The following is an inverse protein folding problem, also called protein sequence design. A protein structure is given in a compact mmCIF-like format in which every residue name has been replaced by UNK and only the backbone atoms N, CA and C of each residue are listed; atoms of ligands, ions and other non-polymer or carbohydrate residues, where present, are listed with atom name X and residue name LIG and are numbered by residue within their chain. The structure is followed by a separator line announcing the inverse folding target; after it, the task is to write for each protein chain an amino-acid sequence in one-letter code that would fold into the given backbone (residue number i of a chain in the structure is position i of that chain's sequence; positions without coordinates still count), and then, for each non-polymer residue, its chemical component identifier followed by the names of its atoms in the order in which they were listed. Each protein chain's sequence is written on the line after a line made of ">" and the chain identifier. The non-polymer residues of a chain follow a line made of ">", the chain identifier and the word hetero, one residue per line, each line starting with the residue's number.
data_IF_704177106492
#
_entry.id   IF_704177106492
#
_cell.length_a   1.000
_cell.length_b   1.000
_cell.length_c   1.000
_cell.angle_alpha   90.00
_cell.angle_beta   90.00
_cell.angle_gamma   90.00
#
_symmetry.space_group_name_H-M   'P 1'
#
loop_
_entity.id
_entity.type
_entity.pdbx_description
1 polymer ?
#
# COMPACT_ATOMS: atom_id res chain seq x y z
N UNK A 1 -52.10 -13.15 6.81
CA UNK A 1 -51.54 -11.52 6.84
C UNK A 1 -49.95 -11.86 6.97
N UNK A 2 -49.13 -12.03 6.20
CA UNK A 2 -47.26 -12.44 6.36
C UNK A 2 -46.67 -11.45 6.91
N UNK A 3 -45.96 -11.93 8.07
CA UNK A 3 -45.41 -11.41 9.08
C UNK A 3 -43.54 -10.81 8.25
N UNK A 4 -43.40 -11.40 6.95
CA UNK A 4 -42.37 -11.04 6.24
C UNK A 4 -42.25 -10.33 5.18
N UNK A 5 -42.96 -8.77 5.70
CA UNK A 5 -42.73 -7.83 4.36
C UNK A 5 -41.31 -7.66 4.30
N UNK A 6 -41.12 -8.25 2.95
CA UNK A 6 -39.80 -8.20 2.17
C UNK A 6 -39.19 -7.13 1.63
N UNK A 7 -39.00 -6.38 2.48
CA UNK A 7 -38.87 -4.81 2.23
C UNK A 7 -36.94 -4.68 2.17
N UNK A 8 -36.13 -5.45 1.48
CA UNK A 8 -34.83 -5.40 1.76
C UNK A 8 -34.79 -3.70 1.05
N UNK A 9 -34.31 -2.82 1.73
CA UNK A 9 -33.56 -1.37 1.64
C UNK A 9 -32.41 -1.58 0.49
N UNK A 10 -32.91 -0.92 -0.36
CA UNK A 10 -31.62 -1.00 -2.07
C UNK A 10 -30.57 -0.17 -1.00
N UNK A 11 -29.30 -1.04 -1.39
CA UNK A 11 -27.84 0.12 -0.74
C UNK A 11 -28.08 1.58 -1.46
N UNK A 12 -27.86 2.35 -0.59
CA UNK A 12 -27.60 3.49 -0.74
C UNK A 12 -26.70 4.53 -1.73
N UNK A 13 -26.06 3.45 -2.38
CA UNK A 13 -25.22 3.90 -3.12
C UNK A 13 -24.99 3.46 -4.76
N UNK A 14 -25.33 2.28 -4.72
CA UNK A 14 -25.38 1.31 -6.18
C UNK A 14 -26.88 1.32 -6.51
N UNK A 15 -27.81 1.36 -5.74
CA UNK A 15 -28.91 0.18 -5.62
C UNK A 15 -29.34 -1.03 -5.66
N UNK A 16 -28.02 -1.99 -5.31
CA UNK A 16 -27.73 -3.34 -5.44
C UNK A 16 -28.69 -3.97 -3.67
N UNK A 17 -28.66 -5.00 -3.83
CA UNK A 17 -29.42 -5.54 -2.96
C UNK A 17 -28.76 -5.40 -1.90
N UNK A 18 -29.17 -5.26 -0.32
CA UNK A 18 -28.03 -5.48 0.51
C UNK A 18 -28.69 -6.76 1.45
N UNK A 19 -27.62 -7.01 2.41
CA UNK A 19 -27.74 -8.15 2.66
C UNK A 19 -28.94 -8.12 4.28
N UNK A 20 -29.21 -9.44 4.79
CA UNK A 20 -30.28 -9.11 5.87
C UNK A 20 -29.79 -9.16 7.48
N UNK A 21 -28.38 -9.83 7.24
CA UNK A 21 -28.45 -10.01 8.54
C UNK A 21 -26.02 -9.60 8.24
N UNK A 22 -25.49 -9.03 9.41
CA UNK A 22 -24.26 -8.34 9.43
C UNK A 22 -24.15 -7.33 8.11
N UNK A 23 -24.84 -6.68 7.71
CA UNK A 23 -24.34 -5.66 6.76
C UNK A 23 -23.60 -4.36 7.47
N UNK A 24 -22.49 -4.22 6.49
CA UNK A 24 -21.84 -2.89 6.84
C UNK A 24 -22.95 -1.85 6.77
N UNK A 25 -22.81 -0.66 7.94
CA UNK A 25 -24.01 0.19 7.89
C UNK A 25 -23.33 1.86 7.44
N UNK A 26 -24.12 2.74 6.89
CA UNK A 26 -23.35 4.09 6.82
C UNK A 26 -24.70 5.04 7.43
N UNK A 27 -24.67 5.58 8.31
CA UNK A 27 -25.67 6.43 8.81
C UNK A 27 -26.69 5.39 9.06
N UNK A 28 -26.70 4.34 9.75
CA UNK A 28 -28.05 3.13 9.72
C UNK A 28 -28.08 2.80 8.22
N UNK A 29 -28.03 2.95 7.64
CA UNK A 29 -28.10 2.39 6.02
C UNK A 29 -27.55 1.13 5.56
N UNK A 30 -27.73 0.18 5.38
CA UNK A 30 -27.00 -1.06 4.89
C UNK A 30 -26.75 -0.80 3.60
N UNK A 31 -25.29 -1.19 3.56
CA UNK A 31 -24.86 -1.05 2.08
C UNK A 31 -24.85 -2.61 1.16
N UNK A 32 -24.40 -3.20 0.30
CA UNK A 32 -24.40 -4.51 -0.93
C UNK A 32 -22.90 -4.82 -0.65
N UNK A 33 -23.02 -6.21 -0.67
CA UNK A 33 -21.49 -6.62 -0.82
C UNK A 33 -20.67 -6.35 -1.68
N UNK A 34 -20.83 -5.87 -2.52
CA UNK A 34 -20.09 -5.50 -3.67
C UNK A 34 -19.60 -3.77 -2.80
N UNK A 35 -20.37 -2.71 -2.79
CA UNK A 35 -20.02 -1.19 -1.94
C UNK A 35 -19.11 -2.13 -0.62
N UNK A 36 -19.08 -3.23 0.05
CA UNK A 36 -18.63 -3.35 1.22
C UNK A 36 -17.47 -4.06 1.07
N UNK A 37 -17.39 -4.68 -0.41
CA UNK A 37 -15.68 -5.13 -0.64
C UNK A 37 -14.95 -4.02 -1.27
N UNK A 38 -15.36 -2.91 -1.19
CA UNK A 38 -14.11 -1.93 -1.90
C UNK A 38 -13.94 -1.12 -0.87
N UNK A 39 -14.28 -1.30 0.70
CA UNK A 39 -13.89 -1.30 1.89
C UNK A 39 -12.55 -1.28 1.62
N UNK A 40 -11.44 -0.09 1.95
CA UNK A 40 -10.06 -0.34 1.85
C UNK A 40 -9.69 0.63 2.94
N UNK A 41 -10.32 0.60 4.27
CA UNK A 41 -9.81 1.45 5.23
C UNK A 41 -9.82 1.09 6.29
N UNK A 42 -9.18 1.78 7.73
CA UNK A 42 -8.48 1.30 8.86
C UNK A 42 -9.93 1.42 9.80
N UNK A 43 -10.08 0.16 10.23
CA UNK A 43 -10.94 0.20 11.02
C UNK A 43 -11.58 0.89 11.71
N UNK A 44 -13.04 0.87 12.04
CA UNK A 44 -13.84 1.87 12.46
C UNK A 44 -13.90 3.35 11.60
N UNK A 45 -13.05 3.74 10.55
CA UNK A 45 -13.00 5.07 9.82
C UNK A 45 -14.58 4.53 9.10
N UNK A 46 -15.44 3.63 8.57
CA UNK A 46 -16.35 3.83 7.90
C UNK A 46 -17.49 4.25 9.03
N UNK A 47 -17.58 3.92 10.29
CA UNK A 47 -18.62 3.89 11.37
C UNK A 47 -18.40 5.65 11.45
N UNK A 48 -17.57 6.42 11.07
CA UNK A 48 -17.48 7.66 10.86
C UNK A 48 -17.58 8.83 10.19
N UNK A 49 -17.98 7.72 8.60
CA UNK A 49 -18.86 8.60 7.91
C UNK A 49 -19.70 8.93 7.61
N UNK A 50 -19.95 10.13 6.86
CA UNK A 50 -21.57 10.31 5.95
C UNK A 50 -21.84 9.59 4.93
N UNK A 51 -23.03 9.44 4.07
CA UNK A 51 -23.25 8.73 3.34
C UNK A 51 -22.54 9.67 1.69
N UNK A 52 -22.19 11.06 2.25
CA UNK A 52 -22.09 11.44 0.88
C UNK A 52 -20.44 11.18 1.10
N UNK A 53 -19.44 11.15 2.05
CA UNK A 53 -18.14 10.64 2.08
C UNK A 53 -17.62 9.52 1.12
N UNK A 54 -18.76 8.86 1.84
CA UNK A 54 -18.72 7.27 1.51
C UNK A 54 -18.83 7.13 0.39
N UNK A 55 -19.75 8.02 -0.69
CA UNK A 55 -19.64 7.97 -2.01
C UNK A 55 -18.61 8.34 -2.91
N UNK A 56 -18.06 9.63 -2.34
CA UNK A 56 -16.96 10.40 -2.89
C UNK A 56 -15.55 8.89 -2.40
N UNK A 57 -15.64 8.43 -1.17
CA UNK A 57 -14.65 7.22 -1.22
C UNK A 57 -15.33 6.17 -2.29
N UNK A 58 -16.16 5.52 -2.51
CA UNK A 58 -16.63 4.79 -3.73
C UNK A 58 -16.07 4.86 -4.93
N UNK A 59 -16.31 6.34 -5.63
CA UNK A 59 -15.91 6.87 -6.50
C UNK A 59 -14.49 7.05 -7.11
N UNK A 60 -13.67 7.53 -5.63
CA UNK A 60 -12.39 7.38 -5.55
C UNK A 60 -11.85 5.70 -5.89
N UNK A 61 -12.19 4.67 -4.98
CA UNK A 61 -12.02 3.62 -5.29
C UNK A 61 -12.13 3.05 -6.47
N UNK A 62 -13.10 3.63 -7.54
CA UNK A 62 -13.61 2.98 -8.43
C UNK A 62 -12.57 3.88 -10.12
N UNK A 63 -12.22 4.77 -9.56
CA UNK A 63 -11.24 5.37 -10.42
C UNK A 63 -9.91 5.20 -9.61
N UNK A 64 -9.65 4.41 -8.83
CA UNK A 64 -7.96 3.72 -8.66
C UNK A 64 -7.79 2.75 -9.77
N UNK A 65 -9.16 1.54 -10.09
CA UNK A 65 -8.78 0.23 -10.82
C UNK A 65 -7.72 1.00 -11.68
N UNK A 66 -6.98 1.63 -12.33
CA UNK A 66 -6.06 1.61 -13.73
C UNK A 66 -4.69 1.23 -12.67
N UNK A 67 -4.31 1.88 -11.21
CA UNK A 67 -3.05 1.97 -10.50
C UNK A 67 -3.85 0.35 -9.58
N UNK A 68 -4.33 -0.02 -9.03
CA UNK A 68 -4.99 -1.54 -9.08
C UNK A 68 -4.36 -2.51 -9.49
N UNK A 69 -5.06 -2.37 -11.45
CA UNK A 69 -4.69 -3.13 -12.06
C UNK A 69 -3.16 -3.51 -12.39
N UNK A 70 -2.42 -2.41 -13.07
CA UNK A 70 -1.07 -2.17 -12.76
C UNK A 70 -0.01 -2.32 -11.70
N UNK A 71 -0.29 -2.47 -10.73
CA UNK A 71 0.35 -2.92 -9.34
C UNK A 71 0.66 -4.39 -9.44
N UNK A 72 2.29 -4.58 -9.26
CA UNK A 72 3.46 -5.76 -9.01
C UNK A 72 3.73 -5.40 -8.04
N UNK A 73 3.71 -6.49 -7.28
CA UNK A 73 4.30 -6.51 -5.94
C UNK A 73 5.98 -6.82 -6.08
N UNK A 74 6.93 -5.67 -5.87
CA UNK A 74 8.12 -6.42 -6.75
C UNK A 74 8.93 -6.43 -5.41
N UNK A 75 8.89 -5.41 -4.15
CA UNK A 75 9.50 -4.92 -2.75
C UNK A 75 8.34 -4.90 -1.71
N UNK A 76 8.81 -5.18 -0.36
CA UNK A 76 7.61 -5.20 0.86
C UNK A 76 8.34 -4.67 1.73
N UNK A 77 8.18 -3.91 2.58
CA UNK A 77 8.74 -3.36 3.54
C UNK A 77 8.09 -3.34 4.39
N UNK A 78 8.27 -4.31 6.06
CA UNK A 78 7.61 -5.08 6.83
C UNK A 78 8.92 -4.27 8.05
N UNK A 79 8.04 -3.27 8.95
CA UNK A 79 8.87 -2.68 10.04
C UNK A 79 8.65 -3.72 11.58
N UNK A 80 7.75 -4.35 11.64
CA UNK A 80 7.38 -4.76 12.88
C UNK A 80 6.82 -6.23 12.70
N UNK A 81 6.89 -7.08 13.57
CA UNK A 81 6.21 -8.00 14.24
C UNK A 81 4.54 -8.31 14.20
N UNK A 82 3.76 -7.89 13.77
CA UNK A 82 2.66 -6.53 13.15
C UNK A 82 2.59 -6.91 11.94
N UNK A 83 1.60 -7.40 11.31
CA UNK A 83 1.19 -7.44 9.85
C UNK A 83 1.08 -5.81 9.35
N UNK A 84 1.88 -5.09 9.79
CA UNK A 84 1.83 -3.71 8.87
C UNK A 84 2.70 -2.93 8.01
N UNK A 85 2.51 -4.35 6.39
CA UNK A 85 3.49 -4.34 5.49
C UNK A 85 3.15 -3.15 4.70
N UNK A 86 4.11 -2.55 4.20
CA UNK A 86 4.04 -1.67 3.15
C UNK A 86 4.37 -2.26 1.87
N UNK A 87 3.41 -2.43 0.48
CA UNK A 87 3.94 -3.27 -0.48
C UNK A 87 4.47 -2.51 -1.55
N UNK A 88 5.44 -2.41 -2.00
CA UNK A 88 5.59 -1.32 -3.33
C UNK A 88 5.96 -2.26 -4.82
N UNK A 89 5.91 -1.50 -5.61
CA UNK A 89 5.96 -1.89 -7.02
C UNK A 89 6.82 -0.58 -7.22
N UNK A 90 7.99 -0.93 -7.36
CA UNK A 90 9.25 0.08 -7.29
C UNK A 90 9.02 0.34 -9.32
N UNK A 91 8.77 -0.90 -10.13
CA UNK A 91 8.57 -0.74 -11.48
C UNK A 91 8.16 0.62 -11.85
N UNK A 92 6.78 0.72 -11.17
CA UNK A 92 5.69 1.75 -11.64
C UNK A 92 5.81 2.31 -10.51
N UNK A 93 6.58 2.47 -9.44
CA UNK A 93 6.63 3.75 -8.37
C UNK A 93 5.10 3.37 -7.54
N UNK A 94 4.38 2.51 -7.58
CA UNK A 94 3.07 2.53 -6.61
C UNK A 94 3.61 1.86 -5.18
N UNK A 95 2.62 2.12 -4.47
CA UNK A 95 2.59 1.18 -3.29
C UNK A 95 1.49 0.87 -2.14
N UNK A 96 0.99 -0.21 -2.11
CA UNK A 96 -0.22 0.06 -1.14
C UNK A 96 -0.20 -0.74 0.29
N UNK A 97 -0.87 -0.56 1.55
CA UNK A 97 -1.00 -1.20 2.52
C UNK A 97 -1.57 -2.47 2.97
N UNK A 98 -2.01 -3.18 2.06
CA UNK A 98 -2.48 -4.80 1.79
C UNK A 98 -2.34 -5.35 0.86
N UNK A 99 -2.11 -6.59 1.00
CA UNK A 99 -1.33 -7.66 0.14
C UNK A 99 -2.97 -7.83 -0.64
N UNK A 100 -3.62 -7.67 -0.67
CA UNK A 100 -5.19 -7.85 -1.83
C UNK A 100 -5.12 -7.14 -3.00
N UNK A 101 -5.33 -8.01 -3.81
CA UNK A 101 -5.34 -7.31 -5.29
C UNK A 101 -6.78 -6.11 -4.96
N UNK A 102 -7.21 -5.87 -4.36
CA UNK A 102 -8.43 -5.00 -4.32
C UNK A 102 -7.92 -4.12 -3.78
N UNK A 103 -6.78 -3.57 -3.18
CA UNK A 103 -6.46 -3.13 -1.99
C UNK A 103 -5.99 -1.88 -3.06
N UNK A 104 -6.21 -0.43 -2.53
CA UNK A 104 -5.85 0.77 -3.13
C UNK A 104 -4.63 0.74 -3.21
N UNK A 105 -4.25 1.62 -4.16
CA UNK A 105 -2.84 1.82 -4.92
C UNK A 105 -2.25 3.06 -5.48
N UNK A 106 -1.15 3.23 -4.42
CA UNK A 106 -0.79 5.08 -4.90
C UNK A 106 0.15 4.97 -5.31
N UNK A 107 0.47 6.20 -6.68
CA UNK A 107 1.67 6.89 -6.96
C UNK A 107 2.75 7.70 -5.78
N UNK A 108 3.63 7.10 -6.16
CA UNK A 108 4.73 7.45 -4.82
C UNK A 108 4.73 8.88 -5.28
N UNK A 109 4.26 9.60 -6.06
CA UNK A 109 3.85 11.14 -6.31
C UNK A 109 3.00 11.94 -4.74
N UNK A 110 2.45 10.78 -4.33
CA UNK A 110 1.25 10.79 -3.33
C UNK A 110 2.14 11.16 -1.77
N UNK A 111 3.28 10.56 -2.01
CA UNK A 111 4.07 10.45 -0.31
C UNK A 111 4.39 12.18 -0.23
N UNK A 112 4.15 12.92 0.51
CA UNK A 112 4.39 13.76 1.13
C UNK A 112 5.45 13.95 2.26
N UNK A 113 4.95 13.03 3.21
CA UNK A 113 5.82 12.63 4.84
C UNK A 113 5.54 11.14 5.43
N UNK A 114 6.28 10.76 5.75
CA UNK A 114 5.84 9.77 6.59
C UNK A 114 6.62 9.49 8.23
N UNK A 115 5.64 8.78 8.99
CA UNK A 115 5.87 9.29 10.23
C UNK A 115 6.02 7.36 10.71
N UNK A 116 7.14 7.16 11.44
CA UNK A 116 6.91 5.41 11.98
C UNK A 116 7.61 5.81 13.25
N UNK A 117 6.60 5.43 14.20
CA UNK A 117 6.31 5.23 15.64
C UNK A 117 6.23 3.98 16.31
N UNK A 118 6.90 4.03 17.99
CA UNK A 118 6.92 2.53 18.62
C UNK A 118 6.19 3.30 19.51
N UNK A 119 5.44 2.89 20.29
CA UNK A 119 4.82 2.85 21.65
C UNK A 119 4.24 4.68 21.86
N UNK A 120 3.97 4.97 21.09
CA UNK A 120 3.96 6.67 20.12
C UNK A 120 4.70 7.39 19.93
N UNK A 121 6.05 6.57 20.57
CA UNK A 121 7.13 7.36 20.22
C UNK A 121 8.03 7.62 18.92
N UNK A 122 7.99 8.54 18.01
CA UNK A 122 8.46 9.04 16.93
C UNK A 122 9.98 8.33 16.70
N UNK A 123 10.31 7.03 15.87
CA UNK A 123 11.29 6.67 15.55
C UNK A 123 12.05 7.03 14.27
N UNK A 124 10.94 7.36 13.03
CA UNK A 124 11.53 7.90 11.65
C UNK A 124 10.50 8.89 11.46
N UNK A 125 10.77 10.13 11.02
CA UNK A 125 10.35 11.06 10.11
C UNK A 125 11.39 10.96 8.59
N UNK A 126 10.15 10.86 7.59
CA UNK A 126 10.95 11.10 6.55
C UNK A 126 9.84 11.98 5.31
N UNK A 127 10.38 12.66 4.57
CA UNK A 127 9.66 12.95 3.35
C UNK A 127 10.58 12.57 1.99
N UNK A 128 9.92 12.79 0.95
CA UNK A 128 10.53 12.17 -0.21
C UNK A 128 11.79 12.20 -0.11
N UNK A 129 12.67 13.54 0.15
CA UNK A 129 13.81 14.25 -0.15
C UNK A 129 14.92 14.14 1.09
N UNK A 130 13.97 13.20 2.63
CA UNK A 130 15.25 13.30 3.64
C UNK A 130 14.54 12.39 4.63
N UNK A 131 15.28 11.49 5.51
CA UNK A 131 14.65 10.56 6.30
C UNK A 131 15.86 11.32 7.77
N UNK A 132 15.06 11.24 8.47
CA UNK A 132 15.51 11.91 10.07
C UNK A 132 15.65 10.20 11.07
N UNK A 133 16.43 10.20 11.89
CA UNK A 133 16.25 8.93 12.93
C UNK A 133 16.31 9.78 13.86
N UNK A 134 15.73 9.51 15.21
CA UNK A 134 15.13 10.66 16.39
C UNK A 134 16.12 9.32 17.43
N UNK A 135 15.81 8.51 17.12
CA UNK A 135 17.18 7.09 18.29
C UNK A 135 18.51 6.19 17.14
N UNK A 136 19.65 6.47 18.58
CA UNK A 136 20.88 5.91 17.51
C UNK A 136 20.68 4.53 17.62
N UNK A 137 19.73 4.15 18.56
CA UNK A 137 19.40 2.33 18.24
C UNK A 137 18.60 1.84 17.68
N UNK A 138 17.69 2.97 17.12
CA UNK A 138 17.16 2.61 15.45
C UNK A 138 17.65 2.69 14.37
N UNK A 139 19.01 4.05 14.48
CA UNK A 139 19.91 4.24 13.18
C UNK A 139 20.42 2.81 12.33
N UNK A 140 20.49 1.72 12.90
CA UNK A 140 20.97 0.48 12.93
C UNK A 140 19.64 -0.28 11.96
N UNK A 141 18.56 -0.13 12.59
CA UNK A 141 16.98 -0.37 11.95
C UNK A 141 17.35 0.07 10.52
N UNK A 142 17.17 1.57 10.67
CA UNK A 142 16.57 2.57 9.81
C UNK A 142 17.66 2.16 8.80
N UNK A 143 18.87 1.88 8.95
CA UNK A 143 19.79 1.63 7.63
C UNK A 143 19.92 0.06 6.93
N UNK A 144 18.82 -0.85 7.95
CA UNK A 144 18.60 -2.15 6.59
C UNK A 144 17.24 -1.71 6.06
N UNK A 145 16.79 -0.33 6.05
CA UNK A 145 15.50 0.06 5.41
C UNK A 145 15.84 0.89 4.39
N UNK A 146 16.98 1.39 4.90
CA UNK A 146 17.14 2.85 3.71
C UNK A 146 17.47 2.51 1.90
N UNK A 147 17.59 0.98 2.21
CA UNK A 147 18.26 0.68 0.25
C UNK A 147 16.53 0.54 0.20
N UNK A 148 15.76 0.13 0.46
CA UNK A 148 14.25 0.20 0.21
C UNK A 148 13.40 1.42 -0.22
N UNK A 149 13.38 2.48 0.91
CA UNK A 149 13.09 3.75 0.82
C UNK A 149 14.29 4.50 -0.78
N UNK A 150 15.54 4.29 -0.40
CA UNK A 150 16.14 4.75 -1.63
C UNK A 150 15.69 4.14 -2.89
N UNK A 151 15.55 3.22 -3.38
CA UNK A 151 14.61 2.69 -4.55
C UNK A 151 13.66 2.80 -4.45
N UNK A 152 12.37 3.11 -3.85
CA UNK A 152 10.91 3.25 -3.82
C UNK A 152 11.00 4.96 -4.50
N UNK A 153 11.26 6.08 -4.10
CA UNK A 153 11.96 7.28 -4.19
C UNK A 153 12.73 7.66 -5.73
N UNK A 154 13.35 6.37 -6.33
CA UNK A 154 13.97 6.60 -7.63
C UNK A 154 12.63 6.94 -8.84
N UNK A 155 13.66 7.36 -9.25
CA UNK A 155 12.57 7.29 -10.89
C UNK A 155 12.97 6.46 -11.72
N UNK A 156 11.74 6.14 -12.24
CA UNK A 156 11.83 4.88 -13.16
C UNK A 156 13.14 4.69 -14.19
N UNK A 157 13.66 5.79 -14.75
CA UNK A 157 15.05 5.55 -15.26
C UNK A 157 15.96 5.82 -14.62
N UNK A 158 16.56 6.81 -13.17
CA UNK A 158 17.12 6.25 -12.46
C UNK A 158 17.68 4.66 -12.20
N UNK A 159 15.86 4.29 -11.70
CA UNK A 159 15.93 2.74 -11.07
C UNK A 159 16.73 1.48 -12.35
N UNK A 160 15.95 2.12 -13.89
CA UNK A 160 16.77 1.44 -14.49
C UNK A 160 18.13 1.86 -15.04
N UNK A 161 18.57 2.67 -14.57
CA UNK A 161 19.86 3.18 -15.02
C UNK A 161 20.91 2.23 -13.51
N UNK A 162 20.30 1.92 -12.25
CA UNK A 162 20.86 1.36 -11.30
C UNK A 162 20.70 0.03 -11.67
N UNK A 163 19.78 -0.66 -11.75
CA UNK A 163 20.12 -2.22 -12.17
C UNK A 163 20.84 -2.88 -13.50
N UNK A 164 21.07 -2.25 -14.52
CA UNK A 164 21.89 -1.81 -15.51
C UNK A 164 23.22 -2.03 -15.20
N UNK A 165 23.66 -0.80 -14.04
CA UNK A 165 24.95 -0.53 -13.57
C UNK A 165 25.38 -1.61 -12.48
N UNK A 166 24.49 -2.09 -11.42
CA UNK A 166 24.39 -3.16 -10.83
C UNK A 166 24.95 -4.57 -11.57
N UNK A 167 24.01 -4.83 -12.36
CA UNK A 167 24.14 -6.09 -13.51
C UNK A 167 25.74 -5.97 -14.16
N UNK A 168 26.13 -4.99 -14.34
CA UNK A 168 27.18 -5.37 -15.14
C UNK A 168 28.57 -5.17 -14.43
N UNK A 169 28.44 -4.62 -12.90
CA UNK A 169 29.80 -4.43 -11.92
C UNK A 169 29.42 -6.64 -11.45
N UNK A 170 28.40 -7.00 -11.41
CA UNK A 170 27.94 -8.30 -11.35
C UNK A 170 28.78 -9.67 -11.90
N UNK A 171 28.58 -9.16 -13.73
CA UNK A 171 29.30 -9.72 -14.64
C UNK A 171 30.64 -9.52 -14.88
N UNK A 172 31.14 -7.99 -14.67
CA UNK A 172 32.48 -8.12 -14.70
C UNK A 172 33.21 -8.93 -13.04
N UNK A 173 32.66 -8.77 -11.83
CA UNK A 173 33.14 -9.97 -10.86
C UNK A 173 33.36 -11.42 -11.18
N UNK A 174 32.08 -11.45 -11.74
CA UNK A 174 32.57 -13.01 -12.47
C UNK A 174 33.36 -13.46 -13.16
N UNK A 175 33.72 -12.59 -14.19
CA UNK A 175 34.73 -12.23 -15.04
C UNK A 175 36.36 -12.40 -14.32
N UNK A 176 35.97 -11.77 -12.99
CA UNK A 176 37.16 -11.31 -12.94
C UNK A 176 37.79 -12.98 -11.62
N UNK A 177 36.76 -13.23 -11.39
CA UNK A 177 37.07 -15.13 -10.82
C UNK A 177 37.10 -15.86 -11.53
N UNK A 178 36.55 -16.06 -12.89
CA UNK A 178 36.74 -16.95 -13.72
C UNK A 178 38.65 -16.63 -14.23
N UNK A 179 38.73 -15.92 -14.16
CA UNK A 179 40.25 -15.54 -14.40
C UNK A 179 41.28 -16.07 -13.56
N UNK A 180 40.77 -15.89 -12.40
CA UNK A 180 41.08 -16.38 -10.92
C UNK A 180 41.54 -18.05 -10.75
N UNK A 181 40.31 -18.45 -11.02
CA UNK A 181 39.86 -19.60 -11.17
C UNK A 181 40.69 -20.41 -11.67
N UNK A 182 41.57 -20.26 -13.39
CA UNK A 182 41.57 -20.39 -14.35
C UNK A 182 43.18 -21.21 -14.20
N UNK A 183 43.90 -19.86 -13.20
CA UNK A 183 44.94 -20.80 -13.15
C UNK A 183 45.29 -21.68 -12.18
N UNK A 184 45.83 -23.06 -12.60
CA UNK A 184 45.80 -24.52 -12.02
C UNK A 184 46.37 -25.06 -13.32
#
# INVERSE_FOLDING_TARGET
>A
MGLFSNNKKPCPICGGATPRLLATKIEDMPICKECDRKIDLPDGAVNAMSLEEFRRYIEFYDANEPLRAAFQETDRFNWSFLPKDIFLDIQHGLFRFAPRDEALAFDRTCLKSFLITEDNAPLFEGTAEALRCYDTDVADRAAQFQPHIDRFLLDRQEYEHMERMARMEEERARRMDERRGGGR
#
